data_IF_558385608188
#
_entry.id   IF_558385608188
#
_cell.length_a   1.000
_cell.length_b   1.000
_cell.length_c   1.000
_cell.angle_alpha   90.00
_cell.angle_beta   90.00
_cell.angle_gamma   90.00
#
_symmetry.space_group_name_H-M   'P 1'
#
loop_
_entity.id
_entity.type
_entity.pdbx_description
1 polymer ?
#
# COMPACT_ATOMS: atom_id res chain seq x y z
N UNK A 1 -13.02 4.44 -13.47
CA UNK A 1 -11.99 3.57 -13.26
C UNK A 1 -10.34 4.06 -13.72
N UNK A 2 -10.00 3.77 -12.42
CA UNK A 2 -8.70 3.78 -12.08
C UNK A 2 -7.55 3.52 -11.97
N UNK A 3 -6.07 2.91 -12.50
CA UNK A 3 -5.70 1.76 -11.85
C UNK A 3 -4.72 2.50 -10.37
N UNK A 4 -4.26 1.83 -9.30
CA UNK A 4 -3.89 2.29 -8.18
C UNK A 4 -2.51 1.43 -7.91
N UNK A 5 -1.30 1.73 -7.63
CA UNK A 5 -0.10 1.47 -7.01
C UNK A 5 -0.44 1.56 -5.52
N UNK A 6 -0.44 0.50 -4.92
CA UNK A 6 -0.26 0.46 -3.29
C UNK A 6 1.53 0.02 -2.67
N UNK A 7 1.42 1.33 -1.81
CA UNK A 7 2.50 1.16 -1.25
C UNK A 7 2.86 0.25 0.21
N UNK A 8 3.54 -0.66 -0.34
CA UNK A 8 3.34 -2.08 1.10
C UNK A 8 2.95 -3.09 0.45
N UNK A 9 3.14 -4.37 0.76
CA UNK A 9 3.20 -5.56 0.25
C UNK A 9 2.81 -6.76 1.50
N UNK A 10 1.95 -5.98 2.47
CA UNK A 10 1.33 -6.40 4.13
C UNK A 10 0.45 -6.58 3.88
N UNK A 11 -0.05 -6.72 5.24
CA UNK A 11 -1.93 -6.72 5.68
C UNK A 11 -2.52 -5.19 5.09
N UNK A 12 -2.09 -4.16 5.47
CA UNK A 12 -2.42 -2.92 4.97
C UNK A 12 -2.74 -2.72 4.00
N UNK A 13 -1.66 -3.55 2.57
CA UNK A 13 -1.96 -3.37 1.35
C UNK A 13 -2.96 -4.42 1.14
N UNK A 14 -2.55 -5.83 1.26
CA UNK A 14 -3.79 -6.59 0.98
C UNK A 14 -5.02 -6.13 1.45
N UNK A 15 -4.98 -5.53 2.72
CA UNK A 15 -6.45 -4.66 3.19
C UNK A 15 -7.20 -4.07 1.92
N UNK A 16 -6.34 -2.94 2.06
CA UNK A 16 -6.69 -1.84 0.75
C UNK A 16 -7.45 -2.45 -0.30
N UNK A 17 -5.84 -3.51 -1.64
CA UNK A 17 -6.19 -4.08 -2.33
C UNK A 17 -7.73 -4.68 -2.02
N UNK A 18 -8.17 -5.73 -1.49
CA UNK A 18 -9.61 -5.64 -1.02
C UNK A 18 -10.85 -5.21 -1.10
N UNK A 19 -10.89 -3.72 -0.23
CA UNK A 19 -11.51 -2.55 -0.07
C UNK A 19 -11.69 -2.00 -1.68
N UNK A 20 -10.73 -1.77 -2.17
CA UNK A 20 -10.36 -0.93 -3.31
C UNK A 20 -11.16 -1.97 -4.61
N UNK A 21 -10.69 -3.34 -4.54
CA UNK A 21 -11.21 -4.14 -5.36
C UNK A 21 -12.75 -4.66 -5.50
N UNK A 22 -13.52 -4.82 -4.54
CA UNK A 22 -14.64 -4.96 -3.47
C UNK A 22 -15.42 -3.84 -3.94
N UNK A 23 -15.25 -2.70 -3.32
CA UNK A 23 -16.41 -1.72 -2.87
C UNK A 23 -15.72 -0.50 -4.00
N UNK A 24 -15.38 -0.22 -5.07
CA UNK A 24 -15.26 0.36 -6.00
C UNK A 24 -14.69 0.07 -7.28
N UNK A 25 -15.26 0.74 -8.50
CA UNK A 25 -14.57 0.36 -9.78
C UNK A 25 -13.30 0.54 -10.01
N UNK A 26 -12.30 0.45 -8.76
CA UNK A 26 -11.19 0.91 -9.07
C UNK A 26 -9.94 -0.25 -9.37
N UNK A 27 -9.35 -0.84 -9.67
CA UNK A 27 -7.98 -1.61 -9.88
C UNK A 27 -7.07 -1.80 -8.94
N UNK A 28 -6.40 -2.40 -8.42
CA UNK A 28 -4.63 -2.39 -7.98
C UNK A 28 -3.65 -3.03 -9.94
N UNK A 29 -3.29 -2.44 -9.72
CA UNK A 29 -2.30 -2.64 -10.99
C UNK A 29 -0.91 -3.45 -10.44
N UNK A 30 -0.31 -2.37 -9.32
CA UNK A 30 0.91 -2.92 -9.04
C UNK A 30 1.04 -2.91 -7.25
N UNK A 31 1.95 -3.43 -6.63
CA UNK A 31 2.16 -2.97 -5.00
C UNK A 31 3.97 -2.41 -5.70
N UNK A 32 4.28 -1.84 -4.23
CA UNK A 32 5.73 -1.24 -4.17
C UNK A 32 6.59 -1.04 -2.85
N UNK A 33 7.79 -1.15 -2.40
CA UNK A 33 8.02 -1.43 -1.46
C UNK A 33 9.80 -0.26 -2.04
N UNK A 34 10.24 0.15 -1.19
CA UNK A 34 11.45 0.58 -0.99
C UNK A 34 12.52 -0.89 -1.37
N UNK A 35 12.87 -0.62 -2.46
CA UNK A 35 14.46 -1.68 -2.91
C UNK A 35 14.81 -2.08 -1.94
N UNK A 36 15.64 -1.71 -0.87
CA UNK A 36 15.80 -2.47 0.57
C UNK A 36 14.92 -3.36 0.92
N UNK A 37 13.58 -3.47 0.97
CA UNK A 37 12.51 -4.28 1.37
C UNK A 37 11.75 -4.77 0.02
N UNK A 38 12.12 -4.91 -0.98
CA UNK A 38 11.90 -5.54 -2.28
C UNK A 38 12.34 -6.95 -1.92
N UNK A 39 11.74 -8.08 -2.47
CA UNK A 39 11.91 -9.61 -1.82
C UNK A 39 11.44 -10.63 -2.76
N UNK A 40 10.10 -10.48 -3.24
CA UNK A 40 9.16 -11.06 -4.31
C UNK A 40 8.84 -9.79 -5.54
N UNK A 41 9.33 -10.44 -6.33
CA UNK A 41 8.57 -9.79 -7.85
C UNK A 41 6.43 -9.28 -7.68
N UNK A 42 6.50 -10.54 -6.80
CA UNK A 42 4.67 -10.14 -6.82
C UNK A 42 4.29 -10.53 -5.25
N UNK A 43 2.84 -10.01 -5.95
CA UNK A 43 2.05 -10.14 -4.40
C UNK A 43 0.56 -10.06 -4.87
N UNK A 44 0.13 -10.83 -3.98
CA UNK A 44 -1.92 -11.13 -4.76
C UNK A 44 -1.84 -11.44 -6.13
N UNK A 45 -1.04 -12.42 -6.58
CA UNK A 45 -0.75 -12.10 -8.45
C UNK A 45 -0.07 -10.78 -9.04
N UNK A 46 -0.38 -10.06 -8.69
CA UNK A 46 0.27 -8.27 -8.96
C UNK A 46 1.88 -8.24 -8.80
N UNK A 47 2.22 -7.67 -9.78
CA UNK A 47 3.53 -7.22 -9.66
C UNK A 47 3.94 -6.08 -8.46
N UNK A 48 5.05 -6.47 -7.99
CA UNK A 48 6.00 -5.78 -7.00
C UNK A 48 6.83 -5.01 -7.64
N UNK A 49 7.06 -4.12 -6.97
CA UNK A 49 7.82 -2.99 -7.73
C UNK A 49 8.85 -2.09 -7.07
N UNK A 50 10.11 -2.01 -7.10
CA UNK A 50 10.58 -0.91 -6.68
C UNK A 50 10.55 0.59 -6.49
N UNK A 51 9.99 1.14 -5.39
CA UNK A 51 9.18 2.49 -5.23
C UNK A 51 10.00 3.43 -5.85
N UNK A 52 11.39 3.38 -5.68
CA UNK A 52 12.49 4.26 -6.74
C UNK A 52 12.36 3.95 -8.28
N UNK A 53 11.42 3.14 -8.91
CA UNK A 53 11.26 2.92 -10.00
C UNK A 53 9.77 3.32 -10.70
N UNK A 54 9.25 3.93 -9.70
CA UNK A 54 7.52 3.90 -10.18
C UNK A 54 7.56 4.98 -10.97
N UNK A 55 8.12 6.13 -10.52
CA UNK A 55 8.15 7.06 -11.77
C UNK A 55 8.64 6.77 -13.00
N UNK A 56 9.11 6.05 -13.10
CA UNK A 56 10.07 5.97 -14.77
C UNK A 56 8.97 4.96 -15.39
N UNK A 57 8.44 3.57 -14.45
CA UNK A 57 7.26 3.29 -15.07
C UNK A 57 5.81 3.56 -15.12
N UNK A 58 5.45 4.39 -14.65
CA UNK A 58 4.39 4.57 -14.01
C UNK A 58 3.55 6.20 -14.23
N UNK A 59 3.25 6.49 -15.12
CA UNK A 59 2.74 8.09 -15.48
C UNK A 59 1.60 8.10 -14.50
N UNK A 60 1.90 9.42 -13.69
CA UNK A 60 0.71 9.91 -13.00
C UNK A 60 -0.53 10.49 -13.41
N UNK A 61 -0.63 10.60 -14.78
CA UNK A 61 -2.16 10.63 -15.68
C UNK A 61 -2.55 9.76 -15.79
N UNK A 62 -2.10 8.24 -15.42
CA UNK A 62 -2.48 7.35 -16.27
C UNK A 62 -2.93 6.60 -14.75
N UNK A 63 -1.78 6.03 -13.80
CA UNK A 63 -2.05 5.82 -12.26
C UNK A 63 -2.00 6.91 -11.34
N UNK A 64 -2.86 5.90 -10.21
CA UNK A 64 -2.85 6.46 -8.62
C UNK A 64 -2.63 5.86 -7.82
N UNK A 65 -1.53 6.79 -6.97
CA UNK A 65 -0.74 6.12 -5.55
C UNK A 65 -1.38 5.71 -4.77
N UNK A 66 -1.70 4.58 -3.78
CA UNK A 66 -2.41 4.65 -2.45
C UNK A 66 -0.81 3.86 -1.27
N UNK A 67 -1.09 4.75 -0.39
CA UNK A 67 0.11 3.73 0.63
C UNK A 67 -0.69 3.57 2.31
N UNK A 68 -1.30 2.29 2.12
CA UNK A 68 -1.97 2.33 3.53
C UNK A 68 -1.13 1.38 4.30
N UNK A 69 -0.40 2.45 5.27
CA UNK A 69 0.84 1.89 5.85
C UNK A 69 0.48 1.98 7.58
N UNK A 70 1.06 0.63 8.27
CA UNK A 70 0.74 0.39 9.54
C UNK A 70 0.94 1.41 10.49
N UNK A 71 0.39 1.65 11.40
CA UNK A 71 1.15 2.86 12.68
C UNK A 71 2.78 1.93 13.14
N UNK A 72 3.41 2.69 13.06
CA UNK A 72 4.93 2.29 13.78
C UNK A 72 4.71 3.02 15.18
N UNK A 73 5.61 2.31 16.00
CA UNK A 73 5.77 2.89 17.16
C UNK A 73 4.82 2.21 18.55
N UNK A 74 4.88 0.48 18.04
CA UNK A 74 4.34 -0.29 19.38
C UNK A 74 2.33 0.09 19.71
N UNK A 75 1.77 0.91 18.80
CA UNK A 75 0.68 1.44 19.24
C UNK A 75 0.48 2.13 20.55
N UNK A 76 1.78 2.34 21.03
CA UNK A 76 1.94 2.54 22.45
C UNK A 76 1.22 4.24 22.40
N UNK A 77 1.66 4.85 21.29
CA UNK A 77 0.47 5.97 20.89
C UNK A 77 -0.78 5.22 21.29
N UNK A 78 -1.29 4.48 20.59
CA UNK A 78 -3.00 4.37 21.32
C UNK A 78 -3.28 3.75 22.36
N UNK A 79 -2.27 2.91 22.71
CA UNK A 79 -2.36 2.60 24.53
C UNK A 79 -2.08 3.86 25.48
N UNK A 80 -1.47 5.10 25.43
CA UNK A 80 -1.47 6.20 25.82
C UNK A 80 -2.43 7.16 25.90
N UNK A 81 -3.21 6.80 24.97
CA UNK A 81 -4.01 7.65 24.62
C UNK A 81 -5.62 6.95 25.03
N UNK A 82 -5.71 5.33 25.30
CA UNK A 82 -6.72 4.69 25.77
C UNK A 82 -6.78 5.09 27.81
N UNK A 83 -5.45 5.55 28.01
CA UNK A 83 -5.25 5.77 29.38
C UNK A 83 -5.37 6.61 29.91
N UNK A 84 -5.44 7.96 28.81
CA UNK A 84 -5.48 9.36 29.29
C UNK A 84 -7.05 10.29 29.48
N UNK A 85 -7.77 9.11 29.30
CA UNK A 85 -9.42 9.19 29.31
C UNK A 85 -9.82 8.52 30.61
N UNK A 86 -8.85 8.21 30.95
CA UNK A 86 -9.43 7.33 32.49
C UNK A 86 -9.42 8.44 34.04
#
# INVERSE_FOLDING_TARGET
>A
MSNIIIFGNRDFAELADYYITTDTDHKVAAFCVSSQYLKDDSFKGKPVIAFEEIQSNFSPKDYKFFAPMSPSGMNTKRADIFNGIK
#
